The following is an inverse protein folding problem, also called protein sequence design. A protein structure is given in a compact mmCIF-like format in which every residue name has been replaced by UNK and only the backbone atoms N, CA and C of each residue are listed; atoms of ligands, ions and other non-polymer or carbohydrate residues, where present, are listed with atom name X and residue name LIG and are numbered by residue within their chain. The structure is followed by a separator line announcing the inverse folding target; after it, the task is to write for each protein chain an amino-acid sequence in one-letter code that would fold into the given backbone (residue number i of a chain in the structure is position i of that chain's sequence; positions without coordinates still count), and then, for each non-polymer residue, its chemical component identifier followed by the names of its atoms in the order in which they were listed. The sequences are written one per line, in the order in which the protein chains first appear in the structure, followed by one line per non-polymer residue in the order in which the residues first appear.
data_IF_277342925252
#
_entry.id   IF_277342925252
#
_cell.length_a   1.000
_cell.length_b   1.000
_cell.length_c   1.000
_cell.angle_alpha   90.00
_cell.angle_beta   90.00
_cell.angle_gamma   90.00
#
_symmetry.space_group_name_H-M   'P 1'
#
loop_
_entity.id
_entity.type
_entity.pdbx_description
1 polymer ?
#
# COMPACT_ATOMS: atom_id res chain seq x y z
N UNK A 1 -25.78 -1.40 34.25
CA UNK A 1 -26.21 -0.62 33.31
C UNK A 1 -25.28 0.68 33.60
N UNK A 2 -24.47 0.92 31.96
CA UNK A 2 -23.50 1.91 32.58
C UNK A 2 -25.04 3.12 31.45
N UNK A 3 -24.49 4.39 32.78
CA UNK A 3 -25.25 5.63 32.24
C UNK A 3 -25.08 6.36 31.41
N UNK A 4 -25.21 6.86 30.23
CA UNK A 4 -24.53 7.73 28.81
C UNK A 4 -24.98 8.88 29.55
N UNK A 5 -23.31 9.27 29.95
CA UNK A 5 -23.19 10.73 29.93
C UNK A 5 -22.87 11.65 28.64
N UNK A 6 -23.24 12.61 28.98
CA UNK A 6 -23.50 13.74 27.95
C UNK A 6 -21.65 14.39 28.23
N UNK A 7 -21.21 14.37 27.67
CA UNK A 7 -19.89 15.10 27.66
C UNK A 7 -19.80 17.04 27.22
N UNK A 8 -20.68 17.25 26.12
CA UNK A 8 -20.57 18.59 26.10
C UNK A 8 -21.97 18.87 25.28
N UNK A 9 -22.55 19.85 25.41
CA UNK A 9 -23.52 20.13 25.14
C UNK A 9 -23.74 21.49 24.43
N UNK A 10 -22.66 21.32 23.03
CA UNK A 10 -22.36 22.14 21.92
C UNK A 10 -22.38 21.35 20.83
N UNK A 11 -23.55 21.87 20.09
CA UNK A 11 -23.34 21.57 18.61
C UNK A 11 -22.53 22.15 17.94
N UNK A 12 -21.64 20.64 17.15
CA UNK A 12 -20.37 21.57 16.60
C UNK A 12 -21.24 21.27 14.47
N UNK A 13 -20.12 21.62 13.98
CA UNK A 13 -20.65 21.86 12.52
C UNK A 13 -20.43 20.62 12.08
N UNK A 14 -19.56 20.06 12.31
CA UNK A 14 -19.08 18.31 11.77
C UNK A 14 -19.18 17.23 12.67
N UNK A 15 -18.83 17.73 13.69
CA UNK A 15 -19.15 16.39 14.70
C UNK A 15 -20.68 16.30 15.22
N UNK A 16 -20.88 14.60 14.50
CA UNK A 16 -21.86 14.17 15.30
C UNK A 16 -22.99 14.51 13.22
N UNK A 17 -22.49 14.81 12.27
CA UNK A 17 -23.61 14.75 11.09
C UNK A 17 -22.90 14.39 9.84
N UNK A 18 -23.30 14.34 8.78
CA UNK A 18 -23.62 13.49 7.62
C UNK A 18 -22.86 14.74 6.38
N UNK A 19 -21.16 14.91 6.84
CA UNK A 19 -20.51 15.54 5.81
C UNK A 19 -20.22 15.13 4.44
N UNK A 20 -20.44 16.08 3.42
CA UNK A 20 -19.41 15.13 2.05
C UNK A 20 -18.26 14.89 2.52
N UNK A 21 -17.68 13.65 1.62
CA UNK A 21 -16.37 13.11 1.96
C UNK A 21 -15.70 13.99 0.84
N UNK A 22 -14.44 14.87 1.49
CA UNK A 22 -13.92 15.70 1.18
C UNK A 22 -12.93 14.75 -0.32
N UNK A 23 -12.47 13.51 0.15
CA UNK A 23 -12.00 12.87 -0.99
C UNK A 23 -12.57 12.10 -2.12
N UNK A 24 -13.80 12.02 -1.99
CA UNK A 24 -14.85 11.29 -2.42
C UNK A 24 -14.97 11.19 -3.98
N UNK A 25 -14.71 12.80 -4.16
CA UNK A 25 -14.90 12.88 -5.96
C UNK A 25 -13.49 12.03 -6.32
N UNK A 26 -12.45 12.74 -5.99
CA UNK A 26 -10.74 11.82 -6.55
C UNK A 26 -11.12 10.26 -6.60
N UNK A 27 -11.42 9.96 -5.78
CA UNK A 27 -11.82 8.69 -5.60
C UNK A 27 -12.31 7.64 -7.01
N UNK A 28 -13.72 8.62 -7.15
CA UNK A 28 -14.69 7.89 -7.73
C UNK A 28 -14.28 8.36 -9.31
N UNK A 29 -14.10 9.46 -9.93
CA UNK A 29 -13.36 9.52 -11.03
C UNK A 29 -11.78 9.14 -10.88
N UNK A 30 -10.98 8.78 -10.72
CA UNK A 30 -9.62 8.28 -10.93
C UNK A 30 -8.44 8.96 -10.56
N UNK A 31 -8.47 10.38 -10.07
CA UNK A 31 -7.66 11.37 -9.71
C UNK A 31 -6.49 11.07 -8.93
N UNK A 32 -7.32 10.31 -7.75
CA UNK A 32 -6.27 9.92 -6.76
C UNK A 32 -5.47 9.06 -6.93
N UNK A 33 -4.41 9.68 -6.42
CA UNK A 33 -3.17 8.93 -6.69
C UNK A 33 -2.71 7.89 -5.32
N UNK A 34 -2.26 7.20 -5.84
CA UNK A 34 -1.69 6.12 -4.87
C UNK A 34 -0.36 5.87 -5.16
N UNK A 35 0.79 4.84 -4.13
CA UNK A 35 2.11 4.59 -4.53
C UNK A 35 2.49 3.95 -5.92
N UNK A 36 1.21 3.34 -6.36
CA UNK A 36 1.60 2.73 -7.52
C UNK A 36 1.28 3.25 -8.80
N UNK A 37 0.47 4.56 -8.72
CA UNK A 37 0.39 5.62 -9.73
C UNK A 37 1.31 6.52 -9.80
N UNK A 38 2.86 5.95 -9.42
CA UNK A 38 3.99 7.24 -9.18
C UNK A 38 4.98 6.89 -10.52
N UNK A 39 5.55 7.28 -11.01
CA UNK A 39 6.23 7.15 -11.97
C UNK A 39 7.81 8.67 -11.88
N UNK A 40 8.67 7.80 -11.84
CA UNK A 40 9.66 8.62 -11.65
C UNK A 40 10.40 8.40 -12.87
N UNK A 41 12.00 9.38 -13.09
CA UNK A 41 13.30 8.91 -13.94
C UNK A 41 13.94 8.00 -13.66
N UNK A 42 13.97 6.91 -14.17
CA UNK A 42 14.64 5.57 -13.90
C UNK A 42 14.54 5.34 -13.32
N UNK A 43 12.72 5.32 -12.94
CA UNK A 43 12.24 4.13 -11.76
C UNK A 43 12.30 2.74 -12.14
N UNK A 44 13.09 1.52 -11.17
CA UNK A 44 12.84 0.57 -11.27
C UNK A 44 11.70 -0.45 -10.47
N UNK A 45 11.73 -1.80 -11.24
CA UNK A 45 10.21 -2.40 -11.29
C UNK A 45 11.31 -3.54 -10.05
N UNK A 46 10.51 -3.71 -9.19
CA UNK A 46 10.91 -4.99 -7.88
C UNK A 46 9.57 -6.07 -8.54
N UNK A 47 10.68 -7.52 -8.64
CA UNK A 47 9.50 -8.47 -8.22
C UNK A 47 10.08 -9.69 -7.40
N UNK A 48 8.99 -10.24 -6.49
CA UNK A 48 9.69 -10.90 -5.46
C UNK A 48 9.20 -12.48 -5.68
N UNK A 49 9.95 -13.21 -5.83
CA UNK A 49 10.01 -14.98 -5.58
C UNK A 49 9.70 -15.27 -4.39
N UNK A 50 8.71 -15.71 -4.20
CA UNK A 50 8.42 -16.68 -3.10
C UNK A 50 8.67 -18.35 -2.81
N UNK A 51 8.80 -18.19 -1.47
CA UNK A 51 9.23 -19.62 -1.31
C UNK A 51 7.48 -20.60 -1.33
N UNK A 52 8.08 -21.72 -2.08
CA UNK A 52 6.46 -22.99 -2.71
C UNK A 52 6.73 -23.80 -1.79
N UNK A 53 7.49 -23.73 -0.31
CA UNK A 53 7.39 -24.22 0.84
C UNK A 53 6.63 -23.62 1.96
N UNK A 54 5.90 -24.23 2.53
CA UNK A 54 4.98 -23.68 3.61
C UNK A 54 6.59 -23.86 4.86
N UNK A 55 7.29 -24.36 4.79
CA UNK A 55 8.85 -24.59 6.04
C UNK A 55 9.59 -25.82 5.26
N UNK A 56 10.58 -24.65 5.30
CA UNK A 56 12.22 -25.27 4.89
C UNK A 56 13.77 -24.57 5.21
N UNK A 57 14.21 -25.21 5.19
CA UNK A 57 15.59 -24.12 5.21
C UNK A 57 16.36 -23.97 3.77
N UNK A 58 16.59 -22.94 3.58
CA UNK A 58 16.87 -22.15 2.17
C UNK A 58 18.59 -22.54 2.21
N UNK A 59 18.97 -23.78 1.58
CA UNK A 59 20.20 -24.22 1.36
C UNK A 59 21.20 -23.24 0.51
N UNK A 60 20.52 -23.36 -0.67
CA UNK A 60 21.05 -22.09 -1.39
C UNK A 60 19.71 -21.29 -2.25
N UNK A 61 20.21 -20.34 -3.08
CA UNK A 61 19.38 -19.47 -4.22
C UNK A 61 20.69 -19.34 -4.99
N UNK A 62 20.21 -19.82 -6.20
CA UNK A 62 21.53 -19.71 -7.84
C UNK A 62 20.61 -18.45 -8.26
N UNK A 63 21.34 -17.06 -8.70
CA UNK A 63 20.94 -16.08 -9.40
C UNK A 63 21.36 -16.29 -10.70
N UNK A 64 22.39 -16.67 -10.72
CA UNK A 64 22.70 -16.35 -11.89
C UNK A 64 22.52 -16.07 -13.15
N UNK A 65 20.99 -16.79 -13.87
CA UNK A 65 20.53 -17.19 -14.76
C UNK A 65 19.62 -15.71 -14.85
N UNK A 66 18.75 -15.18 -13.77
CA UNK A 66 18.15 -13.65 -13.61
C UNK A 66 18.79 -12.78 -13.70
N UNK A 67 20.54 -12.54 -13.05
CA UNK A 67 21.45 -11.38 -13.22
C UNK A 67 21.84 -11.70 -14.86
N UNK A 68 21.77 -12.88 -15.62
CA UNK A 68 22.28 -12.91 -17.25
C UNK A 68 20.97 -12.36 -18.12
N UNK A 69 19.90 -11.82 -17.28
CA UNK A 69 18.15 -11.31 -18.57
C UNK A 69 19.37 -9.67 -18.24
N UNK A 70 19.10 -9.39 -19.57
CA UNK A 70 19.52 -7.62 -20.12
C UNK A 70 17.99 -6.94 -19.11
N UNK A 71 18.31 -6.06 -18.63
CA UNK A 71 17.26 -4.76 -17.95
C UNK A 71 17.68 -5.14 -16.30
N UNK A 72 17.74 -6.47 -16.36
CA UNK A 72 18.20 -7.05 -14.67
C UNK A 72 18.96 -5.88 -14.06
N UNK A 73 18.90 -4.96 -12.99
CA UNK A 73 19.92 -4.33 -12.16
C UNK A 73 20.20 -5.12 -10.83
N UNK A 74 19.47 -5.89 -10.11
CA UNK A 74 19.93 -6.50 -9.23
C UNK A 74 19.02 -7.90 -8.72
N UNK A 75 19.55 -8.40 -8.08
CA UNK A 75 19.00 -9.76 -7.39
C UNK A 75 19.18 -9.50 -5.73
N UNK A 76 18.67 -9.48 -4.73
CA UNK A 76 18.70 -9.27 -3.25
C UNK A 76 18.49 -10.45 -2.54
N UNK A 77 19.02 -11.10 -1.66
CA UNK A 77 18.99 -12.63 -1.05
C UNK A 77 19.16 -12.51 0.27
#
# INVERSE_FOLDING_TARGET
MATNVVLVNEEFDVVGTRPIRPDGNDKVTGRARYSADMTLPRLLQGKILRSPHAHARIKSIDVSKALALPGVKAVVT
#
